data_IF_766019577466
#
_entry.id   IF_766019577466
#
_cell.length_a   1.000
_cell.length_b   1.000
_cell.length_c   1.000
_cell.angle_alpha   90.00
_cell.angle_beta   90.00
_cell.angle_gamma   90.00
#
_symmetry.space_group_name_H-M   'P 1'
#
loop_
_entity.id
_entity.type
_entity.pdbx_description
1 polymer ?
#
# COMPACT_ATOMS: atom_id res chain seq x y z
N UNK A 1 -24.28 10.69 -2.62
CA UNK A 1 -23.19 10.27 -2.95
C UNK A 1 -22.16 9.90 -2.19
N UNK A 2 -21.69 8.74 -2.21
CA UNK A 2 -20.18 8.27 -1.26
C UNK A 2 -19.55 8.31 -2.76
N UNK A 3 -18.94 8.77 -2.53
CA UNK A 3 -17.36 9.26 -3.66
C UNK A 3 -16.58 7.55 -3.07
N UNK A 4 -16.67 6.88 -3.81
CA UNK A 4 -15.44 5.61 -4.09
C UNK A 4 -14.35 6.53 -3.66
N UNK A 5 -13.72 7.27 -3.59
CA UNK A 5 -12.30 7.79 -3.04
C UNK A 5 -13.05 9.05 -2.18
N UNK A 6 -12.06 9.00 -0.95
CA UNK A 6 -11.69 9.91 0.08
C UNK A 6 -11.35 11.18 -0.52
N UNK A 7 -11.66 12.20 0.32
CA UNK A 7 -10.83 13.92 0.04
C UNK A 7 -9.96 13.68 -0.11
N UNK A 8 -9.22 13.35 0.81
CA UNK A 8 -7.50 12.78 1.35
C UNK A 8 -6.61 12.21 0.19
N UNK A 9 -7.11 11.03 -0.27
CA UNK A 9 -6.45 10.44 -1.33
C UNK A 9 -6.80 10.88 -2.78
N UNK A 10 -7.69 11.93 -2.75
CA UNK A 10 -8.00 12.85 -4.02
C UNK A 10 -6.52 14.03 -4.21
N UNK A 11 -6.89 14.50 -2.35
CA UNK A 11 -5.88 15.43 -2.41
C UNK A 11 -4.27 14.73 -2.47
N UNK A 12 -3.56 14.22 -1.98
CA UNK A 12 -2.79 13.27 -2.61
C UNK A 12 -2.21 12.94 -3.68
N UNK A 13 -3.16 12.77 -4.22
CA UNK A 13 -3.09 12.05 -6.19
C UNK A 13 -2.57 13.58 -6.99
N UNK A 14 -3.66 14.82 -6.23
CA UNK A 14 -3.08 15.70 -6.57
C UNK A 14 -2.01 16.61 -6.26
N UNK A 15 -1.42 16.82 -5.14
CA UNK A 15 -0.17 16.42 -4.54
C UNK A 15 1.06 16.00 -5.52
N UNK A 16 1.30 14.68 -5.60
CA UNK A 16 2.10 13.99 -6.47
C UNK A 16 2.11 14.60 -7.93
N UNK A 17 1.05 14.98 -8.61
CA UNK A 17 0.37 15.45 -10.00
C UNK A 17 1.30 17.14 -9.72
N UNK A 18 1.01 18.02 -8.97
CA UNK A 18 1.72 19.43 -8.72
C UNK A 18 2.98 19.27 -8.40
N UNK A 19 3.50 18.11 -7.79
CA UNK A 19 5.27 18.14 -7.41
C UNK A 19 5.66 17.53 -8.62
N UNK A 20 5.37 17.21 -9.61
CA UNK A 20 5.98 16.78 -11.19
C UNK A 20 5.61 17.73 -12.28
N UNK A 21 4.44 18.71 -12.20
CA UNK A 21 4.02 19.62 -12.86
C UNK A 21 4.87 20.71 -12.55
N UNK A 22 5.06 21.08 -11.31
CA UNK A 22 6.36 22.74 -11.27
C UNK A 22 7.46 21.58 -11.67
N UNK A 23 7.75 20.92 -12.22
CA UNK A 23 9.37 20.41 -12.66
C UNK A 23 10.11 20.35 -11.51
N UNK A 24 9.89 19.76 -10.53
CA UNK A 24 10.98 19.26 -9.37
C UNK A 24 11.66 18.22 -10.48
N UNK A 25 10.99 17.42 -11.50
CA UNK A 25 11.35 16.68 -12.12
C UNK A 25 11.28 16.67 -13.79
N UNK A 26 12.54 17.05 -14.85
CA UNK A 26 11.90 17.32 -15.98
C UNK A 26 13.09 16.33 -16.60
N UNK A 27 12.90 15.50 -17.07
CA UNK A 27 14.06 14.36 -17.68
C UNK A 27 13.15 13.06 -17.89
N UNK A 28 14.33 12.09 -18.93
CA UNK A 28 14.08 10.61 -18.82
C UNK A 28 13.92 9.92 -17.31
N UNK A 29 12.61 9.78 -16.91
CA UNK A 29 12.52 8.84 -16.03
C UNK A 29 11.06 9.81 -15.45
N UNK A 30 10.87 10.66 -15.52
CA UNK A 30 9.67 11.51 -15.18
C UNK A 30 8.52 10.64 -14.70
N UNK A 31 7.85 9.94 -15.95
CA UNK A 31 6.81 8.94 -15.48
C UNK A 31 7.34 7.67 -14.71
N UNK A 32 8.64 7.67 -14.49
CA UNK A 32 8.74 6.13 -13.84
C UNK A 32 9.12 7.21 -12.12
N UNK A 33 9.15 8.17 -11.76
CA UNK A 33 9.03 8.89 -10.56
C UNK A 33 7.09 9.30 -10.14
N UNK A 34 6.50 9.34 -11.01
CA UNK A 34 5.28 9.63 -10.94
C UNK A 34 4.39 7.90 -10.29
N UNK A 35 4.92 7.02 -11.27
CA UNK A 35 4.69 5.55 -10.80
C UNK A 35 4.92 5.15 -9.43
N UNK A 36 6.38 5.64 -9.40
CA UNK A 36 6.79 5.31 -7.93
C UNK A 36 6.15 5.94 -6.93
N UNK A 37 5.82 7.07 -6.60
CA UNK A 37 4.69 7.81 -5.78
C UNK A 37 3.34 7.02 -5.45
N UNK A 38 3.10 6.83 -6.97
CA UNK A 38 1.45 6.14 -7.11
C UNK A 38 1.69 4.67 -6.17
N UNK A 39 2.44 4.15 -6.83
CA UNK A 39 3.33 2.58 -5.22
C UNK A 39 3.10 2.75 -4.46
N UNK A 40 3.44 4.18 -3.53
CA UNK A 40 3.45 3.99 -2.33
C UNK A 40 2.39 4.25 -1.87
N UNK A 41 1.56 5.59 -2.47
CA UNK A 41 0.35 5.85 -2.11
C UNK A 41 -0.95 4.36 -1.93
N UNK A 42 -0.73 3.67 -3.30
CA UNK A 42 -1.76 3.17 -3.15
C UNK A 42 -1.61 1.70 -2.42
N UNK A 43 -0.23 1.34 -2.18
CA UNK A 43 0.36 0.51 -1.11
C UNK A 43 0.08 0.94 0.41
N UNK A 44 -0.06 2.36 0.78
CA UNK A 44 -0.16 2.91 1.73
C UNK A 44 -2.15 2.68 2.15
N UNK A 45 -2.58 2.97 0.99
CA UNK A 45 -4.53 3.11 0.94
C UNK A 45 -5.15 1.35 0.90
N UNK A 46 -4.05 0.45 0.03
CA UNK A 46 -4.53 -0.80 0.40
C UNK A 46 -3.52 -1.67 1.00
N UNK A 47 -3.42 -1.51 2.36
CA UNK A 47 -2.24 -2.60 3.20
C UNK A 47 -3.27 -4.44 2.83
N UNK A 48 -1.83 -5.13 2.71
CA UNK A 48 -2.55 -6.17 3.08
C UNK A 48 -2.75 -7.00 4.61
N UNK A 49 -3.66 -7.06 4.62
CA UNK A 49 -4.63 -7.42 5.93
C UNK A 49 -4.72 -8.98 6.34
N UNK A 50 -4.21 -9.28 7.37
CA UNK A 50 -4.15 -10.87 7.79
C UNK A 50 -5.77 -10.98 7.78
N UNK A 51 -6.09 -12.69 6.82
CA UNK A 51 -7.30 -13.47 6.86
C UNK A 51 -8.13 -13.60 7.86
N UNK A 52 -7.33 -13.69 9.03
CA UNK A 52 -7.47 -14.71 10.60
C UNK A 52 -7.74 -13.53 11.68
N UNK A 53 -6.77 -12.33 11.68
CA UNK A 53 -6.69 -11.15 12.54
C UNK A 53 -7.22 -10.15 12.36
N UNK A 54 -6.90 -9.71 10.90
CA UNK A 54 -7.74 -8.69 10.75
C UNK A 54 -6.94 -7.18 10.52
N UNK A 55 -5.47 -7.64 11.70
CA UNK A 55 -4.52 -6.85 11.62
C UNK A 55 -3.88 -6.46 10.27
N UNK A 56 -3.12 -5.23 9.87
CA UNK A 56 -2.14 -4.80 8.50
C UNK A 56 -1.03 -5.12 9.49
N UNK A 57 -0.12 -5.33 8.40
CA UNK A 57 1.78 -4.98 8.94
C UNK A 57 2.12 -3.80 9.49
N UNK A 58 1.22 -3.06 9.01
CA UNK A 58 1.92 -1.36 9.31
C UNK A 58 1.28 -1.42 11.08
N UNK A 59 0.34 -1.66 11.48
CA UNK A 59 -0.58 -1.51 12.39
C UNK A 59 0.00 -2.89 13.68
N UNK A 60 0.71 -3.69 13.67
CA UNK A 60 0.87 -5.04 14.07
C UNK A 60 2.09 -5.59 14.73
N UNK A 61 2.83 -5.04 15.81
CA UNK A 61 4.11 -5.40 16.24
C UNK A 61 4.37 -6.76 16.53
N UNK A 62 3.20 -7.43 16.43
CA UNK A 62 3.26 -9.01 17.18
C UNK A 62 3.48 -9.78 15.49
N UNK A 63 4.76 -10.47 15.96
CA UNK A 63 5.21 -11.27 14.69
C UNK A 63 4.60 -12.68 14.71
N UNK A 64 3.14 -12.52 15.22
CA UNK A 64 2.60 -13.92 15.51
C UNK A 64 1.17 -13.56 15.60
N UNK A 65 -0.04 -14.28 14.59
CA UNK A 65 -1.30 -14.00 14.45
C UNK A 65 -1.79 -14.45 16.15
N UNK A 66 -2.27 -13.46 16.83
CA UNK A 66 -3.27 -13.74 18.41
C UNK A 66 -4.62 -13.54 17.68
N UNK A 67 -4.99 -15.12 17.50
CA UNK A 67 -7.02 -15.17 17.82
C UNK A 67 -7.66 -15.53 18.86
N UNK A 68 -8.22 -14.14 19.48
CA UNK A 68 -8.62 -14.24 19.92
C UNK A 68 -8.87 -12.82 21.24
N UNK A 69 -10.11 -11.94 20.94
CA UNK A 69 -10.12 -10.69 21.97
C UNK A 69 -11.29 -11.92 22.78
N UNK A 70 -10.23 -11.81 24.00
CA UNK A 70 -10.89 -12.34 25.58
C UNK A 70 -10.84 -13.83 26.03
N UNK A 71 -9.84 -14.64 25.42
CA UNK A 71 -9.46 -15.73 26.31
C UNK A 71 -8.02 -16.05 27.08
N UNK A 72 -7.99 -16.48 28.19
CA UNK A 72 -7.00 -16.37 29.28
C UNK A 72 -5.71 -16.88 28.82
N UNK A 73 -5.87 -17.78 27.67
CA UNK A 73 -4.71 -18.64 27.23
C UNK A 73 -4.25 -18.18 26.38
N UNK A 74 -3.18 -17.40 25.97
CA UNK A 74 -1.93 -17.02 24.97
C UNK A 74 -1.27 -17.98 24.46
N UNK A 75 -1.40 -18.64 23.23
CA UNK A 75 -0.75 -19.61 22.53
C UNK A 75 -0.72 -19.39 20.95
N UNK A 76 0.89 -18.86 20.73
CA UNK A 76 0.97 -18.15 19.09
C UNK A 76 0.51 -18.83 18.57
N UNK A 77 -0.54 -18.99 17.86
CA UNK A 77 -1.46 -20.11 16.73
C UNK A 77 -1.02 -20.42 15.76
N UNK A 78 -0.23 -19.28 15.12
CA UNK A 78 0.38 -19.39 13.06
C UNK A 78 0.72 -17.72 13.14
N UNK A 79 1.80 -17.66 11.80
CA UNK A 79 2.16 -16.92 11.32
C UNK A 79 0.51 -16.05 10.48
N UNK A 80 0.94 -15.22 10.41
CA UNK A 80 -0.13 -14.02 9.80
C UNK A 80 -0.37 -14.90 8.43
N UNK A 81 -1.79 -14.68 7.90
CA UNK A 81 -2.17 -14.92 6.57
C UNK A 81 -2.58 -13.80 5.98
N UNK A 82 -1.27 -13.22 5.31
CA UNK A 82 -1.49 -11.86 4.92
C UNK A 82 -2.40 -11.97 3.46
N UNK A 83 -3.30 -11.53 3.54
CA UNK A 83 -4.15 -11.71 2.09
C UNK A 83 -4.60 -10.17 1.08
N UNK A 84 -4.58 -9.68 0.20
CA UNK A 84 -4.98 -9.15 -0.72
C UNK A 84 -3.52 -7.57 -0.60
N UNK A 85 -3.88 -6.78 -0.48
CA UNK A 85 -3.11 -5.32 -0.86
C UNK A 85 -2.75 -5.17 -2.29
N UNK A 86 -2.20 -3.88 -2.42
CA UNK A 86 -1.74 -3.78 -3.65
C UNK A 86 -0.65 -4.24 -3.73
N UNK A 87 -0.04 -4.70 -5.31
CA UNK A 87 1.01 -5.13 -5.51
C UNK A 87 1.71 -3.98 -6.57
N UNK A 88 2.77 -3.77 -5.79
CA UNK A 88 3.93 -2.65 -6.33
C UNK A 88 4.36 -3.49 -7.54
N UNK A 89 4.41 -4.72 -8.00
CA UNK A 89 5.08 -5.07 -9.10
C UNK A 89 4.39 -5.01 -10.15
N UNK A 90 3.60 -5.75 -9.74
CA UNK A 90 2.39 -5.76 -11.09
C UNK A 90 1.74 -3.87 -11.52
N UNK A 91 1.97 -3.23 -10.97
CA UNK A 91 1.23 -1.72 -10.85
C UNK A 91 3.05 -1.27 -11.80
N UNK A 92 3.48 -1.17 -11.21
CA UNK A 92 4.91 -0.82 -12.22
C UNK A 92 5.23 -1.44 -13.27
N UNK A 93 4.83 -3.05 -13.63
CA UNK A 93 4.66 -3.37 -15.19
C UNK A 93 3.66 -3.38 -16.18
N UNK A 94 2.17 -2.76 -15.80
CA UNK A 94 1.41 -2.40 -15.73
C UNK A 94 1.88 -0.96 -16.75
N UNK A 95 2.85 -0.39 -16.05
CA UNK A 95 3.05 0.99 -16.42
C UNK A 95 4.36 1.06 -16.98
N UNK A 96 4.66 -0.56 -17.86
CA UNK A 96 6.27 -0.25 -18.21
C UNK A 96 7.44 -0.16 -17.84
N UNK A 97 7.29 -0.25 -16.50
CA UNK A 97 8.61 -0.07 -15.50
C UNK A 97 9.01 -1.44 -15.25
N UNK A 98 9.01 -2.36 -15.64
CA UNK A 98 9.12 -3.79 -15.24
C UNK A 98 11.23 -3.79 -15.22
N UNK A 99 11.86 -4.02 -14.27
CA UNK A 99 12.80 -3.98 -13.78
C UNK A 99 13.40 -4.84 -14.96
N UNK A 100 14.62 -3.70 -15.64
CA UNK A 100 15.68 -4.41 -16.24
C UNK A 100 16.29 -4.60 -14.76
N UNK A 101 16.32 -6.16 -14.76
CA UNK A 101 16.73 -6.80 -13.59
C UNK A 101 18.12 -6.83 -13.57
#
# INVERSE_FOLDING_TARGET
MTTRYQKSQIEDVARILHKYYLGIAYGPGYSAGIAGDFVDLFAADSPSICSVCGTSPLGGQNLYCVVGFGAPSREPTKEHNWEGGFNPKQFLAACGLESEG
#
